data_IF_063903751036
#
_entry.id   IF_063903751036
#
_cell.length_a   1.000
_cell.length_b   1.000
_cell.length_c   1.000
_cell.angle_alpha   90.00
_cell.angle_beta   90.00
_cell.angle_gamma   90.00
#
_symmetry.space_group_name_H-M   'P 1'
#
loop_
_entity.id
_entity.type
_entity.pdbx_description
1 polymer ?
#
# COMPACT_ATOMS: atom_id res chain seq x y z
N UNK A 1 -12.39 16.98 -18.58
CA UNK A 1 -13.43 18.24 -18.32
C UNK A 1 -13.85 18.24 -17.23
N UNK A 2 -15.45 17.61 -17.54
CA UNK A 2 -16.80 17.73 -16.67
C UNK A 2 -16.03 17.09 -14.89
N UNK A 3 -15.34 16.17 -15.41
CA UNK A 3 -14.68 15.11 -13.76
C UNK A 3 -13.59 16.14 -13.19
N UNK A 4 -13.12 16.87 -13.92
CA UNK A 4 -11.94 17.63 -12.83
C UNK A 4 -12.85 19.03 -12.36
N UNK A 5 -14.01 19.44 -13.03
CA UNK A 5 -15.12 20.84 -12.14
C UNK A 5 -15.59 20.08 -11.34
N UNK A 6 -16.02 19.28 -11.17
CA UNK A 6 -16.76 18.05 -10.46
C UNK A 6 -16.28 17.70 -9.08
N UNK A 7 -14.78 17.42 -9.18
CA UNK A 7 -13.41 17.52 -7.95
C UNK A 7 -13.60 18.49 -7.48
N UNK A 8 -13.55 19.81 -8.09
CA UNK A 8 -13.18 20.70 -7.36
C UNK A 8 -14.33 21.11 -6.56
N UNK A 9 -15.35 21.36 -7.14
CA UNK A 9 -16.88 21.82 -6.55
C UNK A 9 -16.78 20.69 -5.06
N UNK A 10 -16.65 19.57 -5.62
CA UNK A 10 -16.69 18.66 -4.62
C UNK A 10 -16.21 19.44 -3.22
N UNK A 11 -14.57 18.89 -3.75
CA UNK A 11 -13.58 19.84 -2.69
C UNK A 11 -13.61 20.96 -1.68
N UNK A 12 -14.33 21.97 -2.51
CA UNK A 12 -14.08 23.41 -2.32
C UNK A 12 -15.52 23.23 -1.00
N UNK A 13 -16.53 22.81 -1.66
CA UNK A 13 -18.06 22.34 -0.62
C UNK A 13 -17.67 21.88 0.66
N UNK A 14 -16.90 20.80 0.53
CA UNK A 14 -16.42 19.95 1.43
C UNK A 14 -15.35 20.52 2.51
N UNK A 15 -14.56 21.52 2.02
CA UNK A 15 -13.51 21.87 2.68
C UNK A 15 -12.51 21.09 3.08
N UNK A 16 -12.15 19.55 2.11
CA UNK A 16 -10.82 18.97 1.52
C UNK A 16 -10.09 19.97 1.65
N UNK A 17 -8.54 19.33 1.73
CA UNK A 17 -7.30 20.08 1.74
C UNK A 17 -6.55 19.77 0.71
N UNK A 18 -7.14 18.59 -0.23
CA UNK A 18 -6.25 18.05 -1.42
C UNK A 18 -7.37 16.85 -1.83
N UNK A 19 -6.53 16.93 -3.05
CA UNK A 19 -6.96 15.50 -3.64
C UNK A 19 -6.13 14.12 -3.44
N UNK A 20 -6.37 12.59 -3.10
CA UNK A 20 -5.47 11.95 -3.36
C UNK A 20 -6.28 10.62 -4.76
N UNK A 21 -5.87 10.68 -6.12
CA UNK A 21 -5.88 9.90 -6.70
C UNK A 21 -5.66 8.32 -6.73
N UNK A 22 -6.62 7.24 -6.67
CA UNK A 22 -6.02 6.02 -6.33
C UNK A 22 -6.96 5.27 -7.46
N UNK A 23 -6.42 5.15 -8.95
CA UNK A 23 -7.02 4.32 -9.75
C UNK A 23 -6.20 3.39 -9.52
N UNK A 24 -6.48 2.44 -9.40
CA UNK A 24 -6.04 0.86 -9.83
C UNK A 24 -6.67 0.12 -10.96
N UNK A 25 -6.14 -0.81 -11.82
CA UNK A 25 -6.04 -1.45 -12.41
C UNK A 25 -6.01 -0.71 -14.33
N UNK A 26 -5.43 0.39 -14.47
CA UNK A 26 -5.69 1.04 -15.16
C UNK A 26 -5.01 0.33 -16.72
N UNK A 27 -5.16 0.12 -17.86
CA UNK A 27 -4.84 -0.92 -19.12
C UNK A 27 -3.24 -0.11 -19.06
N UNK A 28 -2.29 -0.73 -19.89
CA UNK A 28 -0.96 0.14 -19.88
C UNK A 28 -0.88 0.64 -21.26
N UNK A 29 -1.74 0.79 -21.86
CA UNK A 29 -1.91 1.38 -22.93
C UNK A 29 -2.51 3.17 -22.47
N UNK A 30 -2.81 3.00 -21.49
CA UNK A 30 -3.59 4.13 -20.88
C UNK A 30 -2.67 5.04 -20.29
N UNK A 31 -1.47 4.73 -19.86
CA UNK A 31 -0.34 5.47 -18.84
C UNK A 31 -0.43 6.56 -19.33
N UNK A 32 -0.05 6.98 -20.33
CA UNK A 32 0.14 8.67 -21.15
C UNK A 32 -1.05 9.80 -20.38
N UNK A 33 -2.42 9.41 -20.81
CA UNK A 33 -3.84 9.32 -20.67
C UNK A 33 -4.13 9.64 -18.97
N UNK A 34 -3.60 8.72 -18.47
CA UNK A 34 -3.71 9.20 -16.59
C UNK A 34 -2.35 9.94 -16.25
N UNK A 35 -1.76 9.95 -16.79
CA UNK A 35 -0.52 11.05 -16.65
C UNK A 35 -1.11 12.31 -16.71
N UNK A 36 -1.79 12.56 -17.69
CA UNK A 36 -2.18 13.52 -18.39
C UNK A 36 -3.42 14.09 -17.85
N UNK A 37 -4.14 13.09 -16.97
CA UNK A 37 -5.16 12.98 -16.25
C UNK A 37 -5.08 13.67 -14.76
N UNK A 38 -3.78 13.73 -14.40
CA UNK A 38 -3.37 14.22 -12.99
C UNK A 38 -2.57 15.44 -13.16
N UNK A 39 -1.96 15.35 -14.41
CA UNK A 39 -1.23 16.86 -14.76
C UNK A 39 -2.55 18.03 -14.60
N UNK A 40 -3.45 17.98 -15.55
CA UNK A 40 -4.44 18.61 -15.79
C UNK A 40 -5.83 18.66 -14.21
N UNK A 41 -5.68 17.73 -13.91
CA UNK A 41 -6.39 17.95 -12.12
C UNK A 41 -5.35 19.17 -11.56
N UNK A 42 -3.92 18.75 -11.19
CA UNK A 42 -2.99 19.54 -10.35
C UNK A 42 -3.35 21.12 -11.12
N UNK A 43 -3.04 21.01 -12.17
CA UNK A 43 -3.52 22.51 -13.02
C UNK A 43 -4.68 22.94 -12.48
N UNK A 44 -6.04 22.59 -12.44
CA UNK A 44 -6.76 23.37 -11.82
C UNK A 44 -7.23 22.86 -10.58
N UNK A 45 -6.78 22.67 -9.92
CA UNK A 45 -6.41 22.61 -8.66
C UNK A 45 -5.44 23.70 -7.51
N UNK A 46 -4.25 23.92 -8.11
CA UNK A 46 -3.27 24.53 -8.09
C UNK A 46 -3.88 26.04 -7.84
N UNK A 47 -4.68 26.99 -8.31
CA UNK A 47 -5.16 28.29 -7.72
C UNK A 47 -5.86 28.33 -6.88
N UNK A 48 -6.34 27.53 -6.10
CA UNK A 48 -7.68 27.17 -4.69
C UNK A 48 -6.19 26.44 -3.68
N UNK A 49 -4.66 26.40 -3.93
CA UNK A 49 -3.82 25.65 -3.01
C UNK A 49 -4.40 24.61 -2.69
N UNK A 50 -4.55 23.81 -3.42
CA UNK A 50 -5.26 22.00 -3.45
C UNK A 50 -4.14 21.19 -3.87
N UNK A 51 -3.46 20.74 -3.29
CA UNK A 51 -2.62 19.61 -3.72
C UNK A 51 -3.02 18.90 -4.05
N UNK A 52 -2.34 17.65 -5.35
CA UNK A 52 -3.37 16.31 -5.71
C UNK A 52 -2.03 15.10 -5.07
N UNK A 53 -2.06 13.98 -4.87
CA UNK A 53 -1.53 13.39 -4.57
C UNK A 53 -2.09 12.16 -5.41
N UNK A 54 -1.18 11.21 -5.86
CA UNK A 54 -1.53 9.79 -6.43
C UNK A 54 -1.00 8.75 -5.74
N UNK A 55 -1.50 7.98 -5.79
CA UNK A 55 -1.49 6.23 -4.74
C UNK A 55 -0.74 5.69 -6.19
N UNK A 56 0.61 5.00 -5.96
CA UNK A 56 1.31 3.94 -6.97
C UNK A 56 1.28 2.73 -6.67
N UNK A 57 1.22 1.66 -7.43
CA UNK A 57 1.21 0.29 -6.78
C UNK A 57 2.67 -0.42 -7.24
N UNK A 58 3.03 -0.47 -5.78
CA UNK A 58 4.71 -1.19 -5.54
C UNK A 58 6.05 -1.38 -6.45
N UNK A 59 5.76 -0.79 -7.47
CA UNK A 59 6.96 -0.91 -8.48
C UNK A 59 8.35 -1.22 -7.91
N UNK A 60 9.24 -2.08 -8.78
CA UNK A 60 10.73 -2.51 -8.78
C UNK A 60 11.57 -2.25 -9.57
N UNK A 61 10.68 -1.41 -10.94
CA UNK A 61 11.86 -1.36 -12.30
C UNK A 61 10.63 -0.89 -12.80
N UNK A 62 10.95 0.14 -14.28
CA UNK A 62 9.66 0.53 -15.27
C UNK A 62 8.81 -0.48 -16.05
N UNK A 63 9.17 -1.79 -16.25
CA UNK A 63 8.65 -2.21 -17.10
C UNK A 63 8.38 -3.54 -16.46
N UNK A 64 7.75 -3.63 -14.92
CA UNK A 64 6.81 -4.26 -14.39
C UNK A 64 5.66 -4.82 -14.74
N UNK A 65 5.27 -6.35 -15.35
CA UNK A 65 4.47 -6.31 -15.64
C UNK A 65 3.21 -6.79 -15.22
N UNK A 66 1.56 -6.22 -15.42
CA UNK A 66 0.97 -6.60 -14.69
C UNK A 66 -0.33 -5.34 -14.71
N UNK A 67 -1.22 -5.96 -14.74
CA UNK A 67 -2.86 -4.87 -14.97
C UNK A 67 -2.52 -3.85 -14.38
N UNK A 68 -1.76 -4.47 -12.64
CA UNK A 68 -1.97 -3.22 -11.69
C UNK A 68 -0.79 -2.35 -11.84
N UNK A 69 0.21 -2.50 -12.37
CA UNK A 69 1.65 -1.88 -12.29
C UNK A 69 1.68 -1.07 -13.90
N UNK A 70 1.12 -1.59 -14.90
CA UNK A 70 2.10 -1.13 -16.00
C UNK A 70 1.62 0.41 -16.37
N UNK A 71 0.04 0.93 -15.93
CA UNK A 71 -0.07 2.55 -16.13
C UNK A 71 0.41 3.06 -15.08
N UNK A 72 0.88 2.62 -13.91
CA UNK A 72 1.49 3.21 -12.64
C UNK A 72 2.92 3.43 -13.31
N UNK A 73 3.07 4.68 -14.24
CA UNK A 73 4.85 4.87 -14.69
C UNK A 73 5.29 6.01 -13.65
N UNK A 74 6.30 5.89 -12.81
CA UNK A 74 6.60 6.75 -11.79
C UNK A 74 7.34 7.53 -12.21
N UNK A 75 7.67 7.79 -13.27
CA UNK A 75 8.31 9.23 -14.11
C UNK A 75 7.26 10.54 -14.32
N UNK A 76 6.56 9.66 -14.78
CA UNK A 76 5.36 10.57 -15.69
C UNK A 76 4.70 11.14 -14.50
N UNK A 77 3.96 10.21 -13.64
CA UNK A 77 3.12 10.30 -12.62
C UNK A 77 3.84 11.44 -11.53
N UNK A 78 5.16 11.11 -11.04
CA UNK A 78 5.48 11.91 -9.77
C UNK A 78 5.92 13.38 -10.76
N UNK A 79 5.99 13.15 -11.95
CA UNK A 79 6.09 14.78 -12.56
C UNK A 79 5.13 15.58 -12.73
N UNK A 80 3.97 14.62 -12.72
CA UNK A 80 2.76 14.92 -12.96
C UNK A 80 1.89 15.79 -11.60
N UNK A 81 1.89 14.88 -10.70
CA UNK A 81 1.31 14.81 -9.01
C UNK A 81 2.18 16.13 -8.45
N UNK A 82 1.42 16.71 -7.40
CA UNK A 82 2.76 17.17 -6.16
C UNK A 82 2.88 16.21 -4.88
N UNK A 83 2.61 15.55 -4.99
CA UNK A 83 2.89 13.99 -4.46
C UNK A 83 2.64 12.86 -4.66
N UNK A 84 3.22 11.80 -4.21
CA UNK A 84 2.76 10.31 -4.88
C UNK A 84 2.69 9.66 -3.62
N UNK A 85 1.82 9.02 -3.18
CA UNK A 85 1.76 7.63 -2.05
C UNK A 85 2.13 6.28 -2.59
N UNK A 86 3.66 6.09 -2.45
CA UNK A 86 3.52 4.36 -2.78
C UNK A 86 2.79 3.22 -1.85
N UNK A 87 2.34 2.45 -2.48
CA UNK A 87 1.49 1.72 -1.64
C UNK A 87 2.05 0.32 -1.33
N UNK A 88 3.34 0.88 -0.48
CA UNK A 88 4.15 -0.55 0.18
C UNK A 88 3.71 -1.51 1.13
N UNK A 89 2.38 -2.46 0.70
CA UNK A 89 1.71 -3.10 1.11
C UNK A 89 1.12 -4.21 0.47
N UNK A 90 0.15 -4.92 0.86
CA UNK A 90 -0.40 -6.31 0.59
C UNK A 90 0.41 -7.27 -0.22
N UNK A 91 1.86 -7.49 0.10
CA UNK A 91 2.65 -8.81 -0.12
C UNK A 91 1.63 -9.76 0.17
N UNK A 92 1.37 -10.32 1.68
CA UNK A 92 0.53 -10.80 1.97
C UNK A 92 -0.74 -10.27 2.00
N UNK A 93 -1.58 -10.99 1.77
CA UNK A 93 -2.87 -10.40 1.52
C UNK A 93 -4.31 -11.36 1.46
N UNK A 94 -4.92 -11.17 1.28
CA UNK A 94 -6.77 -11.73 1.93
C UNK A 94 -6.63 -13.22 0.75
N UNK A 95 -6.21 -13.32 -0.26
CA UNK A 95 -6.27 -14.43 -1.33
C UNK A 95 -4.77 -15.16 -1.61
N UNK A 96 -3.63 -14.60 -1.26
CA UNK A 96 -2.42 -14.72 -1.50
C UNK A 96 -1.91 -15.73 -0.48
N UNK A 97 -0.74 -16.29 -0.10
CA UNK A 97 0.01 -16.84 0.75
C UNK A 97 0.60 -16.18 1.98
N UNK A 98 0.32 -17.05 3.62
CA UNK A 98 0.77 -16.77 4.62
C UNK A 98 2.20 -15.86 4.55
N UNK A 99 2.30 -14.78 5.20
CA UNK A 99 3.47 -13.98 4.88
C UNK A 99 3.28 -12.31 4.98
N UNK A 100 3.94 -11.32 5.45
CA UNK A 100 4.21 -9.98 5.99
C UNK A 100 3.59 -9.57 5.17
N UNK A 101 2.61 -8.69 5.50
CA UNK A 101 1.66 -7.37 4.77
C UNK A 101 2.53 -6.52 4.00
N UNK A 102 4.05 -6.14 4.88
CA UNK A 102 4.93 -5.10 4.35
C UNK A 102 6.34 -5.44 4.54
N UNK A 103 6.83 -6.78 4.07
CA UNK A 103 7.70 -7.43 4.35
C UNK A 103 9.10 -5.97 4.18
N UNK A 104 9.92 -6.02 4.78
CA UNK A 104 10.87 -4.67 4.83
C UNK A 104 11.82 -4.90 3.54
N UNK A 105 12.54 -5.76 3.16
CA UNK A 105 13.07 -5.86 2.20
C UNK A 105 12.66 -5.31 0.55
N UNK A 106 11.07 -5.70 1.10
CA UNK A 106 10.25 -5.41 -0.22
C UNK A 106 9.84 -3.97 -0.38
N UNK A 107 9.60 -3.43 0.57
CA UNK A 107 9.30 -2.21 0.84
C UNK A 107 10.55 -1.07 0.35
N UNK A 108 11.73 -1.82 0.83
CA UNK A 108 12.95 -1.00 0.99
C UNK A 108 13.38 -1.33 -1.15
N UNK A 109 13.19 -2.24 -1.57
CA UNK A 109 13.18 -2.64 -3.35
C UNK A 109 12.49 -1.37 -4.04
N UNK A 110 11.32 -1.42 -3.33
CA UNK A 110 10.41 -0.17 -4.20
C UNK A 110 10.67 1.30 -3.73
N UNK A 111 11.10 1.99 -2.41
CA UNK A 111 11.53 2.95 -2.52
C UNK A 111 13.07 2.97 -3.29
N UNK A 112 13.79 2.46 -3.39
CA UNK A 112 15.27 1.80 -4.02
C UNK A 112 14.94 2.13 -5.31
N UNK A 113 13.69 1.45 -6.08
CA UNK A 113 13.44 2.53 -7.71
C UNK A 113 12.73 3.79 -7.46
N UNK A 114 11.77 3.25 -6.17
CA UNK A 114 11.03 5.34 -6.68
C UNK A 114 11.88 6.82 -6.49
N UNK A 115 13.13 6.11 -5.86
CA UNK A 115 14.07 7.52 -5.62
C UNK A 115 15.36 8.11 -7.15
N UNK A 116 15.36 6.77 -8.13
CA UNK A 116 15.23 6.92 -8.98
C UNK A 116 14.60 7.60 -9.98
N UNK A 117 13.38 7.76 -9.73
CA UNK A 117 12.40 8.15 -10.80
C UNK A 117 12.15 9.78 -10.50
N UNK A 118 11.51 9.68 -8.73
CA UNK A 118 10.79 10.73 -8.25
C UNK A 118 11.52 10.75 -7.40
N UNK A 119 11.63 12.87 -6.75
CA UNK A 119 12.28 13.63 -6.08
C UNK A 119 11.40 13.04 -4.66
N UNK A 120 12.46 12.70 -4.01
CA UNK A 120 12.26 12.20 -2.83
C UNK A 120 11.30 12.98 -1.88
N UNK A 121 11.40 14.19 -1.90
CA UNK A 121 10.49 14.92 -1.00
C UNK A 121 8.86 14.79 -1.79
N UNK A 122 8.80 14.54 -2.50
CA UNK A 122 7.47 14.08 -3.14
C UNK A 122 6.89 12.69 -2.88
N UNK A 123 7.78 11.87 -2.17
CA UNK A 123 7.42 10.55 -1.76
C UNK A 123 6.91 10.62 -0.50
N UNK A 124 5.31 9.93 0.02
CA UNK A 124 4.92 9.22 1.09
C UNK A 124 5.50 7.79 1.01
N UNK A 125 5.49 7.25 1.76
CA UNK A 125 5.53 5.58 1.96
C UNK A 125 4.55 5.67 2.90
N UNK A 126 3.91 4.13 1.93
CA UNK A 126 2.19 3.68 2.40
C UNK A 126 2.74 2.45 3.62
N UNK A 127 2.63 2.92 5.10
CA UNK A 127 2.76 1.18 5.92
C UNK A 127 1.25 1.19 6.56
N UNK A 128 1.19 -0.38 6.52
CA UNK A 128 -0.19 -1.01 6.95
C UNK A 128 0.01 -0.83 8.72
N UNK A 129 -1.53 -0.66 8.93
CA UNK A 129 -1.80 -1.24 10.14
C UNK A 129 -3.03 -2.07 10.50
N UNK A 130 -2.86 -2.99 9.43
CA UNK A 130 -3.67 -4.24 9.61
C UNK A 130 -3.16 -5.44 9.63
N UNK A 131 -3.54 -6.79 9.78
CA UNK A 131 -2.77 -8.00 9.47
C UNK A 131 -3.63 -8.76 8.81
N UNK A 132 -3.53 -9.93 8.55
CA UNK A 132 -4.16 -11.00 7.75
C UNK A 132 -4.05 -12.65 8.88
N UNK A 133 -4.95 -12.83 8.53
CA UNK A 133 -5.17 -14.47 9.73
C UNK A 133 -5.79 -15.25 8.75
N UNK A 134 -5.00 -16.52 8.30
CA UNK A 134 -4.35 -17.39 7.65
C UNK A 134 -5.39 -18.58 7.84
N UNK A 135 -6.17 -19.34 7.61
CA UNK A 135 -6.36 -20.95 7.72
C UNK A 135 -5.33 -21.89 7.35
N UNK A 136 -5.08 -22.38 7.87
CA UNK A 136 -4.27 -23.56 7.18
C UNK A 136 -4.58 -25.20 6.50
N UNK A 137 -3.98 -26.16 5.77
CA UNK A 137 -2.57 -25.75 5.10
C UNK A 137 -3.34 -24.68 3.85
N UNK A 138 -2.41 -23.43 3.49
CA UNK A 138 -3.19 -23.18 2.44
C UNK A 138 -3.19 -23.35 1.08
N UNK A 139 -4.09 -22.95 0.35
CA UNK A 139 -4.58 -23.89 -0.93
C UNK A 139 -4.73 -22.44 -2.18
N UNK A 140 -4.15 -22.44 -2.81
CA UNK A 140 -4.31 -21.30 -4.04
C UNK A 140 -5.49 -21.42 -4.62
N UNK A 141 -6.02 -20.11 -4.40
CA UNK A 141 -7.48 -20.05 -5.11
C UNK A 141 -8.89 -20.45 -4.22
N UNK A 142 -8.33 -21.20 -3.23
CA UNK A 142 -9.17 -21.73 -2.07
C UNK A 142 -9.36 -20.44 -0.66
N UNK A 143 -7.95 -20.90 -0.66
CA UNK A 143 -8.28 -20.34 1.02
C UNK A 143 -8.16 -18.56 1.14
N UNK A 144 -9.03 -18.18 1.61
CA UNK A 144 -9.10 -16.79 1.85
C UNK A 144 -8.35 -16.43 3.28
N UNK A 145 -7.82 -15.15 3.45
CA UNK A 145 -7.59 -15.12 4.92
C UNK A 145 -8.62 -13.88 5.25
N UNK A 146 -8.31 -13.55 6.83
CA UNK A 146 -9.34 -12.79 7.50
C UNK A 146 -8.52 -11.44 7.69
N UNK A 147 -8.96 -10.50 7.11
CA UNK A 147 -8.77 -9.14 7.85
C UNK A 147 -8.72 -8.94 8.92
N UNK A 148 -7.43 -8.14 10.06
CA UNK A 148 -8.07 -7.71 11.47
C UNK A 148 -6.82 -6.63 11.00
N UNK A 149 -7.37 -6.33 12.31
CA UNK A 149 -6.35 -5.08 13.13
C UNK A 149 -5.54 -5.86 13.85
N UNK A 150 -4.07 -4.39 13.98
CA UNK A 150 -3.10 -5.01 14.99
C UNK A 150 -3.88 -5.25 16.19
N UNK A 151 -4.78 -4.14 16.73
CA UNK A 151 -5.45 -5.04 18.01
C UNK A 151 -5.99 -6.58 18.22
N UNK A 152 -6.93 -6.69 17.33
CA UNK A 152 -7.24 -8.17 17.25
C UNK A 152 -6.36 -8.87 16.87
N UNK A 153 -5.18 -9.05 16.67
CA UNK A 153 -4.45 -10.06 16.24
C UNK A 153 -3.71 -10.01 17.44
N UNK A 154 -3.49 -8.66 18.29
CA UNK A 154 -2.83 -9.34 20.02
C UNK A 154 -4.02 -10.42 20.76
N UNK A 155 -5.22 -9.96 20.54
CA UNK A 155 -6.23 -9.89 21.43
C UNK A 155 -6.60 -11.73 20.60
N UNK A 156 -6.14 -12.23 19.97
CA UNK A 156 -6.19 -13.33 19.15
C UNK A 156 -5.46 -14.36 19.95
N UNK A 157 -3.88 -14.18 20.08
CA UNK A 157 -2.72 -14.21 20.87
C UNK A 157 -3.08 -14.84 22.02
N UNK A 158 -3.64 -13.36 22.85
CA UNK A 158 -4.28 -13.31 23.74
C UNK A 158 -5.28 -14.66 24.38
N UNK A 159 -5.96 -14.71 23.57
CA UNK A 159 -7.22 -15.79 23.61
C UNK A 159 -6.94 -17.19 23.52
N UNK A 160 -5.78 -17.72 22.89
CA UNK A 160 -5.38 -18.89 22.32
C UNK A 160 -3.67 -19.05 23.39
N UNK A 161 -3.35 -18.16 23.86
CA UNK A 161 -1.94 -18.47 24.30
C UNK A 161 -1.00 -18.42 23.38
N UNK A 162 -1.17 -17.82 22.65
CA UNK A 162 -0.13 -17.62 20.85
C UNK A 162 1.05 -17.00 21.48
N UNK A 163 2.33 -17.62 21.68
CA UNK A 163 3.57 -16.87 21.07
C UNK A 163 3.52 -15.97 20.15
N UNK A 164 3.65 -14.49 20.17
CA UNK A 164 4.10 -13.67 19.09
C UNK A 164 5.22 -13.66 19.12
N UNK A 165 5.90 -14.30 17.66
CA UNK A 165 7.26 -14.05 17.34
C UNK A 165 7.30 -12.85 16.21
N UNK A 166 8.80 -12.36 15.87
CA UNK A 166 8.88 -11.66 14.85
C UNK A 166 10.32 -11.85 13.82
N UNK A 167 9.76 -12.26 12.79
CA UNK A 167 11.05 -12.25 11.96
C UNK A 167 11.70 -11.39 11.65
N UNK A 168 12.80 -11.49 11.13
CA UNK A 168 13.72 -10.62 11.59
C UNK A 168 14.35 -10.63 9.64
N UNK A 169 14.03 -10.87 9.26
CA UNK A 169 14.02 -10.72 7.55
C UNK A 169 12.80 -9.79 7.44
N UNK A 170 11.32 -10.29 7.38
CA UNK A 170 10.38 -9.26 7.34
C UNK A 170 10.47 -7.99 7.81
N UNK A 171 10.97 -8.08 9.14
CA UNK A 171 10.59 -7.12 9.94
C UNK A 171 9.43 -6.62 10.72
N UNK A 172 8.73 -8.07 10.52
CA UNK A 172 6.94 -7.96 11.23
C UNK A 172 6.85 -9.31 12.19
N UNK A 173 5.32 -8.72 13.03
CA UNK A 173 5.46 -10.44 13.79
C UNK A 173 4.14 -10.97 13.60
N UNK A 174 4.38 -12.05 13.84
CA UNK A 174 3.64 -13.18 13.37
C UNK A 174 3.25 -14.09 14.76
N UNK A 175 2.55 -14.72 14.41
CA UNK A 175 2.20 -16.54 15.21
C UNK A 175 0.95 -17.22 14.58
N UNK A 176 1.23 -18.38 15.50
CA UNK A 176 0.28 -19.52 15.07
C UNK A 176 -0.71 -19.58 16.05
N UNK A 177 -1.68 -20.04 15.50
CA UNK A 177 -3.00 -20.92 16.99
C UNK A 177 -3.42 -22.18 16.11
N UNK A 178 -4.35 -22.66 16.95
CA UNK A 178 -5.08 -23.99 16.24
C UNK A 178 -6.80 -23.37 16.66
N UNK A 179 -7.73 -22.65 16.21
CA UNK A 179 -9.01 -22.57 16.35
C UNK A 179 -9.74 -24.06 16.84
N UNK A 180 -11.00 -23.26 17.72
CA UNK A 180 -12.01 -24.52 18.33
C UNK A 180 -12.10 -25.76 17.72
N UNK A 181 -12.55 -25.31 16.17
CA UNK A 181 -12.72 -26.56 14.80
C UNK A 181 -11.54 -27.65 14.55
N UNK A 182 -10.15 -27.14 15.37
CA UNK A 182 -9.16 -28.05 15.35
C UNK A 182 -8.71 -27.10 14.07
N UNK A 183 -7.86 -26.66 13.06
CA UNK A 183 -8.11 -26.06 12.03
C UNK A 183 -6.92 -24.73 12.34
N UNK A 184 -5.58 -25.19 11.73
CA UNK A 184 -4.33 -24.88 12.77
C UNK A 184 -4.51 -22.92 11.60
N UNK A 185 -3.77 -22.03 11.89
CA UNK A 185 -3.54 -20.83 11.73
C UNK A 185 -2.77 -20.18 11.90
N UNK A 186 -2.09 -19.41 10.88
CA UNK A 186 -1.06 -18.11 10.81
C UNK A 186 -1.73 -16.94 10.79
N UNK A 187 -1.29 -15.61 12.08
CA UNK A 187 -1.51 -14.38 11.63
C UNK A 187 -0.10 -13.79 11.28
N UNK A 188 -0.16 -13.10 10.36
CA UNK A 188 0.87 -11.71 10.23
C UNK A 188 0.37 -10.60 10.78
N UNK A 189 0.86 -9.52 11.07
CA UNK A 189 0.31 -8.36 11.44
C UNK A 189 1.63 -6.98 11.41
N UNK A 190 1.40 -6.01 11.90
CA UNK A 190 2.24 -5.41 12.32
C UNK A 190 1.85 -4.32 13.89
N UNK A 191 3.49 -3.89 14.20
CA UNK A 191 3.38 -3.79 15.75
C UNK A 191 4.48 -2.26 15.56
N UNK A 192 4.65 -1.87 16.79
CA UNK A 192 5.78 -0.59 16.66
C UNK A 192 6.95 -1.09 16.19
N UNK A 193 7.52 -2.45 16.58
CA UNK A 193 8.70 -2.70 15.61
C UNK A 193 9.17 -2.58 14.40
N UNK A 194 7.76 -3.51 13.91
CA UNK A 194 7.44 -3.22 12.24
C UNK A 194 7.57 -2.03 11.71
N UNK A 195 6.44 -1.36 12.88
CA UNK A 195 6.63 0.34 12.14
C UNK A 195 7.37 0.92 12.61
N UNK A 196 8.09 0.58 13.48
CA UNK A 196 9.88 2.15 13.92
C UNK A 196 10.80 0.89 12.33
N UNK A 197 11.25 0.53 12.35
CA UNK A 197 11.92 -0.36 10.70
C UNK A 197 11.32 0.25 9.89
N UNK A 198 10.33 0.30 9.15
CA UNK A 198 9.72 1.42 7.93
C UNK A 198 9.86 2.88 8.09
N UNK A 199 10.07 3.26 9.24
CA UNK A 199 9.85 4.83 9.73
C UNK A 199 11.22 4.84 9.14
N UNK A 200 12.19 4.05 9.86
CA UNK A 200 13.70 4.24 9.51
C UNK A 200 14.51 4.49 8.14
N UNK A 201 13.39 3.67 6.81
CA UNK A 201 13.69 3.88 5.16
C UNK A 201 13.57 5.02 5.14
N UNK A 202 12.90 6.43 6.15
CA UNK A 202 12.51 7.67 5.68
C UNK A 202 13.78 8.41 5.80
N UNK A 203 14.11 7.99 6.91
CA UNK A 203 15.32 8.75 6.90
C UNK A 203 17.19 8.34 6.01
N UNK A 204 16.94 7.27 5.43
CA UNK A 204 18.16 6.81 4.37
C UNK A 204 18.09 7.34 3.38
#
# INVERSE_FOLDING_TARGET
>A
EALIEQILATVSAKGYRGVDVDFEYIPGDQREAYADFIRRLRTRLAPAGLPVTVALAPKTHPEQPGLLYEAHDYALLGAAADFVLLMTYEWGYTAGPPMAVAPLPNVREVLDYAVTEIPREKIYLGIPNYGYDWPLPFAEGRTRARSLSNQEAVELAVRYSAEIQFDAAAQAPWFNYTAPDGVPHVVWFEDARSMSAKLRLIGE
#
